data_IF_188202040816
#
_entry.id   IF_188202040816
#
_cell.length_a   1.000
_cell.length_b   1.000
_cell.length_c   1.000
_cell.angle_alpha   90.00
_cell.angle_beta   90.00
_cell.angle_gamma   90.00
#
_symmetry.space_group_name_H-M   'P 1'
#
loop_
_entity.id
_entity.type
_entity.pdbx_description
1 polymer ?
#
# COMPACT_ATOMS: atom_id res chain seq x y z
N UNK A 1 25.82 2.91 -4.70
CA UNK A 1 26.45 3.93 -5.36
C UNK A 1 26.44 2.91 -6.85
N UNK A 2 26.57 1.92 -6.86
CA UNK A 2 26.57 0.64 -8.04
C UNK A 2 25.63 -0.35 -8.24
N UNK A 3 24.70 -0.62 -7.29
CA UNK A 3 22.90 -0.69 -7.38
C UNK A 3 22.13 0.61 -8.33
N UNK A 4 22.59 1.85 -7.08
CA UNK A 4 21.79 3.06 -8.02
C UNK A 4 22.45 3.09 -9.66
N UNK A 5 23.11 3.04 -10.35
CA UNK A 5 23.53 2.94 -11.47
C UNK A 5 23.18 2.13 -12.14
N UNK A 6 22.90 0.54 -11.51
CA UNK A 6 22.46 -0.55 -12.62
C UNK A 6 20.91 -0.01 -12.26
N UNK A 7 19.98 0.10 -11.88
CA UNK A 7 18.76 0.12 -11.51
C UNK A 7 18.03 1.35 -12.84
N UNK A 8 18.83 2.68 -12.46
CA UNK A 8 19.21 3.50 -13.85
C UNK A 8 19.33 3.24 -14.97
N UNK A 9 19.76 1.93 -15.51
CA UNK A 9 20.11 1.18 -16.93
C UNK A 9 18.81 0.42 -17.31
N UNK A 10 18.18 -0.07 -16.09
CA UNK A 10 17.04 -0.38 -16.36
C UNK A 10 16.01 -0.03 -17.59
N UNK A 11 15.62 1.11 -17.51
CA UNK A 11 15.15 1.97 -18.06
C UNK A 11 16.09 2.35 -19.66
N UNK A 12 17.41 1.79 -19.57
CA UNK A 12 17.88 2.36 -20.83
C UNK A 12 17.29 2.01 -22.32
N UNK A 13 16.92 3.08 -23.03
CA UNK A 13 16.46 2.28 -24.63
C UNK A 13 17.74 1.40 -25.38
N UNK A 14 18.83 1.61 -25.01
CA UNK A 14 20.47 0.45 -25.20
C UNK A 14 19.73 -1.12 -24.36
N UNK A 15 19.37 -1.94 -25.90
CA UNK A 15 19.30 -3.13 -25.24
C UNK A 15 20.13 -4.38 -24.71
N UNK A 16 21.92 -3.97 -24.89
CA UNK A 16 22.43 -4.46 -24.08
C UNK A 16 22.98 -4.16 -22.47
N UNK A 17 22.80 -2.59 -22.59
CA UNK A 17 22.81 -1.76 -21.16
C UNK A 17 21.95 -2.58 -20.07
N UNK A 18 20.36 -2.72 -21.01
CA UNK A 18 19.34 -3.44 -20.07
C UNK A 18 19.35 -4.90 -19.60
N UNK A 19 20.00 -5.69 -20.96
CA UNK A 19 20.26 -7.25 -20.49
C UNK A 19 21.24 -7.18 -19.31
N UNK A 20 22.44 -6.40 -19.32
CA UNK A 20 23.81 -6.10 -18.51
C UNK A 20 23.08 -5.74 -16.82
N UNK A 21 22.18 -5.25 -16.86
CA UNK A 21 21.22 -4.24 -15.82
C UNK A 21 20.41 -5.50 -15.42
N UNK A 22 20.20 -6.29 -16.10
CA UNK A 22 18.58 -7.21 -15.44
C UNK A 22 19.33 -8.62 -14.89
N UNK A 23 20.73 -9.24 -15.99
CA UNK A 23 21.49 -10.39 -15.84
C UNK A 23 22.16 -10.16 -14.09
N UNK A 24 22.70 -8.69 -14.34
CA UNK A 24 23.06 -8.25 -12.33
C UNK A 24 22.44 -8.52 -11.65
N UNK A 25 21.12 -8.30 -11.51
CA UNK A 25 19.91 -7.87 -10.24
C UNK A 25 19.48 -9.17 -10.44
N UNK A 26 19.23 -10.08 -11.49
CA UNK A 26 18.94 -11.84 -11.21
C UNK A 26 20.01 -12.26 -10.47
N UNK A 27 21.38 -12.18 -10.74
CA UNK A 27 22.69 -12.96 -10.09
C UNK A 27 22.71 -12.76 -8.47
N UNK A 28 22.40 -11.27 -8.73
CA UNK A 28 22.53 -10.57 -6.96
C UNK A 28 21.56 -11.30 -6.10
N UNK A 29 19.97 -11.49 -6.53
CA UNK A 29 19.11 -11.68 -6.02
C UNK A 29 19.29 -13.58 -5.65
N UNK A 30 19.78 -13.81 -6.55
CA UNK A 30 20.16 -15.85 -6.41
C UNK A 30 21.41 -15.67 -5.38
N UNK A 31 22.14 -15.09 -5.35
CA UNK A 31 23.38 -14.73 -4.58
C UNK A 31 23.03 -14.61 -2.89
N UNK A 32 22.44 -13.32 -2.96
CA UNK A 32 22.21 -13.04 -1.05
C UNK A 32 20.51 -12.21 -1.48
N UNK A 33 19.79 -13.00 -1.61
CA UNK A 33 18.51 -12.21 -1.78
C UNK A 33 17.93 -11.26 -0.65
N UNK A 34 18.54 -11.92 1.02
CA UNK A 34 18.17 -10.92 2.37
C UNK A 34 19.00 -9.72 1.70
N UNK A 35 19.99 -9.62 1.87
CA UNK A 35 21.05 -8.66 1.76
C UNK A 35 20.23 -7.79 0.29
N UNK A 36 20.53 -8.45 -1.01
CA UNK A 36 19.93 -8.03 -2.14
C UNK A 36 17.97 -6.64 -1.88
N UNK A 37 17.35 -7.35 -1.28
CA UNK A 37 15.92 -6.47 -0.87
C UNK A 37 16.43 -5.52 0.24
N UNK A 38 17.66 -5.80 1.16
CA UNK A 38 17.68 -4.49 2.22
C UNK A 38 18.30 -3.24 1.22
N UNK A 39 19.40 -3.79 0.44
CA UNK A 39 20.11 -2.59 -0.96
C UNK A 39 18.98 -1.74 -1.24
N UNK A 40 17.93 -2.68 -2.03
CA UNK A 40 16.94 -2.00 -2.72
C UNK A 40 16.02 -1.26 -2.07
N UNK A 41 15.72 -2.10 -0.69
CA UNK A 41 15.15 -0.63 0.41
C UNK A 41 15.88 0.69 0.83
N UNK A 42 17.06 0.69 1.02
CA UNK A 42 18.18 1.60 1.35
C UNK A 42 18.01 2.94 -0.21
N UNK A 43 17.79 2.35 -1.29
CA UNK A 43 17.63 3.08 -2.96
C UNK A 43 16.25 3.79 -2.70
N UNK A 44 15.42 2.68 -2.21
CA UNK A 44 13.78 3.64 -2.16
C UNK A 44 13.81 4.24 -1.25
N UNK A 45 14.16 4.20 0.31
CA UNK A 45 14.28 5.44 1.14
C UNK A 45 14.67 6.35 1.27
N UNK A 46 16.14 6.81 0.36
CA UNK A 46 17.12 7.64 0.27
C UNK A 46 16.35 8.55 -0.66
N UNK A 47 15.69 9.74 -0.29
CA UNK A 47 14.83 10.88 -1.51
C UNK A 47 16.39 11.52 -2.21
N UNK A 48 17.63 11.06 -1.61
CA UNK A 48 18.31 11.94 -2.43
C UNK A 48 18.86 11.09 -3.81
N UNK A 49 18.55 9.59 -4.12
CA UNK A 49 18.43 9.08 -5.41
C UNK A 49 18.01 9.58 -6.68
N UNK A 50 17.63 9.66 -7.51
CA UNK A 50 16.76 10.00 -8.73
C UNK A 50 15.72 9.26 -9.00
N UNK A 51 14.39 9.42 -9.11
CA UNK A 51 13.19 9.02 -9.24
C UNK A 51 12.98 7.58 -9.56
N UNK A 52 13.62 7.61 -10.83
CA UNK A 52 14.04 6.75 -11.65
C UNK A 52 14.62 5.34 -11.21
N UNK A 53 15.63 5.47 -9.87
CA UNK A 53 16.05 4.49 -9.35
C UNK A 53 15.56 4.11 -8.18
N UNK A 54 14.80 4.96 -7.24
CA UNK A 54 13.64 4.50 -6.70
C UNK A 54 12.45 3.87 -7.04
N UNK A 55 12.10 4.37 -8.12
CA UNK A 55 10.98 3.57 -9.02
C UNK A 55 11.32 2.25 -9.40
N UNK A 56 12.56 2.18 -10.25
CA UNK A 56 13.26 0.81 -10.39
C UNK A 56 13.56 -0.19 -9.01
N UNK A 57 14.15 0.55 -8.01
CA UNK A 57 13.67 -0.41 -6.70
C UNK A 57 12.55 -0.81 -5.92
N UNK A 58 11.84 0.25 -6.05
CA UNK A 58 10.52 -0.53 -5.65
C UNK A 58 9.94 -1.67 -6.56
N UNK A 59 9.99 -1.45 -8.16
CA UNK A 59 9.06 -2.69 -8.94
C UNK A 59 10.32 -3.53 -8.81
N UNK A 60 11.68 -3.90 -8.30
CA UNK A 60 12.96 -5.25 -7.97
C UNK A 60 11.92 -5.50 -6.77
N UNK A 61 11.46 -4.41 -5.59
CA UNK A 61 11.19 -5.23 -4.55
C UNK A 61 9.84 -6.04 -4.30
N UNK A 62 9.02 -5.24 -5.39
CA UNK A 62 7.70 -5.93 -5.71
C UNK A 62 7.91 -7.06 -6.30
N UNK A 63 8.68 -7.38 -7.34
CA UNK A 63 8.85 -8.50 -7.83
C UNK A 63 9.60 -9.76 -6.95
N UNK A 64 9.98 -9.06 -5.90
CA UNK A 64 10.80 -10.62 -4.82
C UNK A 64 9.85 -10.74 -3.57
N UNK A 65 8.60 -9.64 -3.81
CA UNK A 65 7.89 -10.25 -2.47
C UNK A 65 6.07 -10.44 -2.83
N UNK A 66 6.08 -10.50 -4.30
CA UNK A 66 4.88 -10.99 -4.49
C UNK A 66 4.66 -11.83 -6.20
N UNK A 67 4.08 -12.17 -6.50
CA UNK A 67 3.20 -12.86 -7.56
C UNK A 67 1.76 -12.74 -8.05
N UNK A 68 1.43 -12.80 -9.52
CA UNK A 68 0.20 -12.93 -9.51
C UNK A 68 -0.33 -14.43 -9.57
N UNK A 69 0.84 -14.99 -9.48
CA UNK A 69 0.50 -16.52 -9.42
C UNK A 69 0.09 -16.81 -8.10
N UNK A 70 -0.97 -17.32 -7.57
CA UNK A 70 -1.20 -17.37 -5.60
C UNK A 70 0.13 -18.37 -5.34
N UNK A 71 0.35 -19.40 -6.07
CA UNK A 71 1.16 -20.42 -5.85
C UNK A 71 2.81 -19.97 -5.09
N UNK A 72 3.22 -18.90 -6.03
CA UNK A 72 4.33 -18.28 -6.29
C UNK A 72 4.73 -17.22 -4.95
N UNK A 73 3.15 -16.24 -4.94
CA UNK A 73 3.09 -15.70 -3.78
C UNK A 73 2.94 -16.09 -2.62
N UNK A 74 2.53 -17.27 -2.43
CA UNK A 74 2.64 -18.13 -0.96
C UNK A 74 4.01 -18.48 -0.75
N UNK A 75 4.83 -18.73 -1.72
CA UNK A 75 6.33 -19.39 -1.70
C UNK A 75 7.00 -18.50 -1.18
N UNK A 76 6.67 -17.10 -1.68
CA UNK A 76 7.50 -15.64 -1.76
C UNK A 76 7.29 -15.14 -0.11
N UNK A 77 6.03 -15.11 0.24
CA UNK A 77 5.90 -15.00 2.14
C UNK A 77 6.29 -15.84 2.24
N UNK A 78 6.60 -16.78 2.57
CA UNK A 78 7.19 -17.75 3.51
C UNK A 78 8.63 -17.79 3.55
N UNK A 79 9.45 -17.44 2.30
CA UNK A 79 10.77 -17.21 2.17
C UNK A 79 10.85 -15.85 2.72
N UNK A 80 9.92 -14.83 2.32
CA UNK A 80 10.37 -13.76 3.01
C UNK A 80 10.35 -13.81 5.04
N UNK A 81 9.56 -14.69 5.65
CA UNK A 81 9.43 -14.93 6.84
C UNK A 81 10.63 -15.91 7.36
N UNK A 82 11.88 -16.90 6.31
CA UNK A 82 12.86 -17.35 6.83
C UNK A 82 13.79 -16.38 7.19
N UNK A 83 13.92 -14.97 6.67
CA UNK A 83 14.82 -14.22 6.98
C UNK A 83 14.92 -13.14 7.96
N UNK A 84 16.40 -13.38 8.86
CA UNK A 84 16.62 -12.40 10.06
C UNK A 84 15.69 -11.54 9.97
N UNK A 85 14.96 -11.13 11.92
CA UNK A 85 14.07 -10.16 11.61
C UNK A 85 14.92 -8.67 11.63
N UNK A 86 15.95 -9.06 12.20
CA UNK A 86 16.54 -7.70 12.02
C UNK A 86 17.02 -7.08 10.61
N UNK A 87 16.81 -7.83 9.59
CA UNK A 87 16.62 -7.68 8.13
C UNK A 87 15.19 -7.17 8.04
N UNK A 88 14.26 -7.86 7.99
CA UNK A 88 12.90 -7.76 8.20
C UNK A 88 12.42 -6.62 8.62
N UNK A 89 12.85 -5.95 9.96
CA UNK A 89 12.84 -4.82 10.77
C UNK A 89 13.14 -3.45 10.29
N UNK A 90 14.42 -3.77 9.44
CA UNK A 90 15.43 -2.91 8.51
C UNK A 90 14.85 -2.56 7.15
N UNK A 91 13.88 -3.76 6.57
CA UNK A 91 13.01 -3.23 5.33
C UNK A 91 12.09 -2.79 5.56
N UNK A 92 11.50 -3.22 6.29
CA UNK A 92 9.74 -2.49 6.78
C UNK A 92 10.13 -0.84 7.17
N UNK A 93 10.79 -0.56 8.13
CA UNK A 93 11.34 0.71 8.55
C UNK A 93 11.62 1.63 7.20
N UNK A 94 12.18 1.13 6.37
CA UNK A 94 13.01 1.96 5.00
C UNK A 94 11.34 2.11 4.19
N UNK A 95 10.50 0.90 4.05
CA UNK A 95 9.46 1.10 3.13
C UNK A 95 8.39 2.09 3.58
N UNK A 96 8.02 1.87 4.85
CA UNK A 96 7.71 2.63 5.53
C UNK A 96 8.01 4.05 5.72
N UNK A 97 8.73 4.01 5.66
CA UNK A 97 9.68 5.61 5.69
C UNK A 97 9.89 6.34 4.34
N UNK A 98 9.67 5.40 3.25
CA UNK A 98 9.34 6.09 2.42
C UNK A 98 8.13 6.53 1.67
N UNK A 99 6.97 6.36 2.54
CA UNK A 99 5.85 6.64 2.38
C UNK A 99 5.90 8.28 2.45
N UNK A 100 4.69 8.90 1.36
CA UNK A 100 5.08 10.43 1.16
C UNK A 100 6.60 11.17 0.74
N UNK A 101 7.75 10.83 -0.01
CA UNK A 101 8.71 10.90 -0.12
C UNK A 101 9.00 10.58 -1.55
N UNK A 102 8.04 9.84 -2.58
CA UNK A 102 7.84 9.58 -3.56
C UNK A 102 7.60 10.39 -4.37
N UNK A 103 7.96 11.09 -5.67
CA UNK A 103 7.18 11.59 -6.28
C UNK A 103 6.71 10.64 -7.58
N UNK A 104 6.46 9.53 -7.76
CA UNK A 104 5.60 8.70 -8.98
C UNK A 104 4.27 8.07 -8.09
N UNK A 105 3.25 8.22 -9.34
CA UNK A 105 2.14 8.17 -9.18
C UNK A 105 1.67 6.27 -9.85
N UNK A 106 1.11 5.71 -9.07
CA UNK A 106 1.33 5.10 -7.98
C UNK A 106 2.43 5.21 -6.98
N UNK A 107 2.11 4.41 -5.73
CA UNK A 107 3.45 5.34 -4.83
C UNK A 107 4.26 3.23 -4.74
N UNK A 108 5.21 3.45 -5.18
CA UNK A 108 6.49 1.82 -5.20
C UNK A 108 6.16 1.80 -3.59
N UNK A 109 6.53 2.30 -2.71
CA UNK A 109 6.44 2.10 -0.95
C UNK A 109 5.12 1.70 -0.80
N UNK A 110 4.34 2.20 -1.25
CA UNK A 110 2.72 1.62 -0.78
C UNK A 110 2.42 0.61 -0.99
N UNK A 111 3.14 -0.38 -2.35
CA UNK A 111 2.73 -1.50 -2.87
C UNK A 111 3.79 -2.41 -2.17
N UNK A 112 5.05 -1.87 -1.38
CA UNK A 112 5.79 -2.84 -0.80
C UNK A 112 5.46 -2.86 0.76
N UNK A 113 4.71 -2.17 1.00
CA UNK A 113 4.28 -2.01 2.40
C UNK A 113 3.00 -2.90 2.62
N UNK A 114 2.30 -3.03 1.39
CA UNK A 114 1.36 -4.25 1.09
C UNK A 114 2.08 -5.89 1.56
N UNK A 115 2.84 -5.82 0.37
CA UNK A 115 2.99 -7.20 0.13
C UNK A 115 3.57 -7.51 1.56
N UNK A 116 4.14 -7.07 2.06
CA UNK A 116 5.07 -6.94 3.41
C UNK A 116 3.74 -7.68 4.25
N UNK A 117 2.73 -6.95 4.67
CA UNK A 117 2.20 -6.76 5.24
C UNK A 117 1.16 -8.28 5.23
N UNK A 118 0.98 -8.59 4.28
CA UNK A 118 0.06 -9.42 4.21
C UNK A 118 0.96 -10.79 3.94
N UNK A 119 2.13 -10.72 4.34
CA UNK A 119 3.15 -11.94 5.10
C UNK A 119 3.01 -11.60 6.51
N UNK A 120 2.97 -10.41 6.64
CA UNK A 120 3.36 -10.43 8.70
C UNK A 120 2.63 -10.13 9.01
N UNK A 121 1.33 -10.00 8.77
CA UNK A 121 0.11 -9.62 9.27
C UNK A 121 -0.50 -11.22 10.27
N UNK A 122 -0.87 -12.14 9.16
CA UNK A 122 -1.40 -13.10 9.60
C UNK A 122 -0.69 -13.91 10.67
N UNK A 123 1.27 -13.74 10.99
CA UNK A 123 1.76 -14.68 11.81
C UNK A 123 1.97 -12.91 13.00
N UNK A 124 1.09 -11.86 13.06
CA UNK A 124 1.47 -11.49 14.02
C UNK A 124 2.72 -10.38 14.27
N UNK A 125 3.59 -10.37 12.80
CA UNK A 125 5.31 -10.14 13.05
C UNK A 125 5.62 -8.59 12.70
N UNK A 126 4.18 -7.83 12.82
CA UNK A 126 4.18 -6.42 12.50
C UNK A 126 2.86 -5.83 13.39
N UNK A 127 2.77 -5.91 14.59
CA UNK A 127 1.20 -5.25 15.08
C UNK A 127 1.26 -3.95 15.04
N UNK A 128 2.55 -2.97 15.22
CA UNK A 128 1.76 -1.62 15.07
C UNK A 128 2.07 -0.83 13.90
N UNK A 129 1.81 -1.56 12.38
CA UNK A 129 1.32 -1.13 11.10
C UNK A 129 0.26 -0.65 10.92
N UNK A 130 -0.69 -1.13 11.02
CA UNK A 130 -2.14 -0.33 10.52
C UNK A 130 -2.65 0.69 11.73
N UNK A 131 -1.68 1.12 13.11
CA UNK A 131 -1.88 2.26 13.96
C UNK A 131 -1.10 3.19 13.30
N UNK A 132 0.40 2.74 12.69
CA UNK A 132 1.18 3.51 12.16
C UNK A 132 0.96 4.18 10.90
N UNK A 133 -0.08 3.65 9.68
CA UNK A 133 -0.81 4.04 8.75
C UNK A 133 -1.80 4.49 9.22
N UNK A 134 -2.73 3.99 10.10
CA UNK A 134 -3.37 5.92 10.39
C UNK A 134 -3.76 6.69 10.94
N UNK A 135 -2.65 6.63 11.83
CA UNK A 135 -1.45 8.27 12.27
C UNK A 135 -0.91 9.27 11.17
N UNK A 136 -0.39 8.42 10.34
CA UNK A 136 -0.04 9.21 8.72
C UNK A 136 -1.01 9.58 8.17
N UNK A 137 -2.44 9.09 7.84
CA UNK A 137 -3.41 9.94 7.67
C UNK A 137 -4.17 11.03 8.75
N UNK A 138 -4.28 10.40 9.38
CA UNK A 138 -4.92 11.91 10.44
C UNK A 138 -4.62 12.73 10.81
N UNK A 139 -3.01 12.49 10.72
CA UNK A 139 -2.20 13.87 11.51
C UNK A 139 -1.61 14.84 10.79
N UNK A 140 -2.81 16.11 11.38
CA UNK A 140 -2.98 17.37 10.37
C UNK A 140 -1.35 17.85 10.03
N UNK A 141 0.05 17.78 10.28
CA UNK A 141 0.70 17.76 9.90
C UNK A 141 1.63 16.95 8.43
N UNK A 142 0.65 16.00 8.43
CA UNK A 142 1.18 15.09 7.15
C UNK A 142 0.91 15.86 5.90
N UNK A 143 2.02 15.33 4.78
CA UNK A 143 1.60 16.13 3.62
C UNK A 143 0.70 15.35 2.79
N UNK A 144 0.36 16.03 1.61
CA UNK A 144 -1.00 15.49 1.07
C UNK A 144 -0.12 14.21 0.04
N UNK A 145 0.95 13.68 0.05
CA UNK A 145 1.46 12.82 -0.46
C UNK A 145 1.49 11.82 0.59
N UNK A 146 1.63 12.39 1.87
CA UNK A 146 1.88 11.18 2.96
C UNK A 146 0.41 10.52 2.81
N UNK A 147 -0.28 11.00 2.88
CA UNK A 147 -1.66 10.90 2.92
C UNK A 147 -2.07 10.00 1.89
N UNK A 148 -2.04 10.60 0.52
CA UNK A 148 -2.58 9.64 -0.58
C UNK A 148 -1.76 8.03 -0.36
N UNK A 149 -0.39 8.17 -0.70
CA UNK A 149 0.40 7.04 -0.20
C UNK A 149 0.26 5.94 1.04
N UNK A 150 -0.06 6.58 1.46
CA UNK A 150 -0.46 5.49 3.01
C UNK A 150 -2.12 5.45 2.76
N UNK A 151 -2.95 5.59 1.94
CA UNK A 151 -4.03 5.28 1.57
C UNK A 151 -3.84 4.75 0.60
N UNK A 152 -3.26 4.37 -0.02
CA UNK A 152 -2.65 3.52 -1.56
C UNK A 152 -2.50 2.14 -0.40
N UNK A 153 -1.18 2.59 0.41
CA UNK A 153 -1.05 1.15 1.06
C UNK A 153 -2.23 0.49 2.23
N UNK A 154 -3.15 1.35 2.81
CA UNK A 154 -4.18 0.73 2.95
C UNK A 154 -4.94 0.44 1.97
N UNK A 155 -5.27 0.39 1.18
CA UNK A 155 -6.34 -0.15 -0.05
C UNK A 155 -5.32 -1.52 -0.54
N UNK A 156 -4.34 -1.56 -0.63
CA UNK A 156 -3.63 -2.39 -1.41
C UNK A 156 -3.68 -4.15 -0.16
N UNK A 157 -3.25 -3.52 1.31
CA UNK A 157 -3.41 -4.30 2.54
C UNK A 157 -4.99 -4.70 2.61
N UNK A 158 -5.93 -3.95 2.44
CA UNK A 158 -7.64 -4.47 2.32
C UNK A 158 -7.82 -5.58 1.00
N UNK A 159 -7.39 -5.36 0.23
CA UNK A 159 -7.71 -6.00 -1.05
C UNK A 159 -7.16 -7.37 -0.94
N UNK A 160 -5.81 -7.46 -0.73
CA UNK A 160 -4.89 -8.89 -0.45
C UNK A 160 -4.90 -9.48 0.64
N UNK A 161 -5.47 -9.22 1.96
CA UNK A 161 -5.29 -9.78 3.23
C UNK A 161 -6.18 -10.68 3.32
N UNK A 162 -6.11 -11.68 3.98
CA UNK A 162 -7.97 -12.38 4.47
C UNK A 162 -8.39 -11.54 5.50
N UNK A 163 -9.76 -10.81 5.03
CA UNK A 163 -10.47 -9.95 5.93
C UNK A 163 -10.72 -10.17 7.64
N UNK A 164 -10.33 -11.65 7.84
CA UNK A 164 -10.52 -12.03 9.41
C UNK A 164 -9.33 -11.30 10.01
N UNK A 165 -8.19 -11.28 9.58
CA UNK A 165 -7.11 -10.41 9.97
C UNK A 165 -7.32 -9.29 10.51
N UNK A 166 -7.79 -8.58 10.20
CA UNK A 166 -8.43 -7.13 9.78
C UNK A 166 -9.43 -6.57 10.93
N UNK A 167 -10.44 -7.48 11.08
CA UNK A 167 -11.64 -7.17 11.56
C UNK A 167 -11.38 -6.48 12.95
N UNK A 168 -10.71 -6.97 13.46
CA UNK A 168 -10.20 -6.84 14.94
C UNK A 168 -9.49 -4.72 14.87
N UNK A 169 -9.45 -4.74 13.31
CA UNK A 169 -8.60 -3.30 13.22
C UNK A 169 -9.68 -2.60 12.29
N UNK A 170 -10.93 -3.20 12.38
CA UNK A 170 -11.85 -2.53 11.40
C UNK A 170 -11.76 -1.07 11.54
N UNK A 171 -12.40 -0.76 12.76
CA UNK A 171 -12.44 0.43 13.65
C UNK A 171 -11.17 1.88 12.95
N UNK A 172 -10.17 1.34 13.39
CA UNK A 172 -9.12 1.96 13.02
C UNK A 172 -8.98 2.21 12.05
N UNK A 173 -9.08 1.28 10.72
CA UNK A 173 -8.78 1.54 9.43
C UNK A 173 -10.09 2.24 8.85
N UNK A 174 -11.24 2.40 9.27
CA UNK A 174 -12.22 2.87 8.72
C UNK A 174 -12.09 4.26 8.94
N UNK A 175 -11.69 4.70 10.23
CA UNK A 175 -11.41 6.07 10.82
C UNK A 175 -10.27 7.03 9.76
N UNK A 176 -9.16 6.17 9.69
CA UNK A 176 -8.25 6.93 8.22
C UNK A 176 -8.72 6.97 7.50
N UNK A 177 -9.37 6.32 6.78
CA UNK A 177 -10.02 5.83 5.42
C UNK A 177 -11.56 6.94 5.26
N UNK A 178 -12.24 6.99 5.85
CA UNK A 178 -13.47 7.96 6.69
C UNK A 178 -12.57 9.28 6.66
N UNK A 179 -11.74 9.42 7.32
CA UNK A 179 -10.74 10.80 7.51
C UNK A 179 -10.57 11.42 5.99
N UNK A 180 -9.91 10.50 5.28
CA UNK A 180 -9.29 10.84 4.08
C UNK A 180 -10.36 10.99 2.88
N UNK A 181 -11.70 10.53 3.06
CA UNK A 181 -13.16 10.80 1.96
C UNK A 181 -13.50 12.01 2.17
N UNK A 182 -12.84 13.14 3.54
CA UNK A 182 -14.26 14.23 3.54
C UNK A 182 -14.25 14.73 3.07
N UNK A 183 -15.70 15.63 2.81
CA UNK A 183 -15.81 17.14 1.77
C UNK A 183 -14.53 18.04 1.84
N UNK A 184 -13.86 18.09 3.19
CA UNK A 184 -12.99 19.12 3.80
C UNK A 184 -11.76 18.82 3.22
N UNK A 185 -11.21 17.55 2.99
CA UNK A 185 -9.99 16.91 2.27
C UNK A 185 -9.48 17.64 0.94
N UNK A 186 -8.55 18.53 0.74
CA UNK A 186 -7.96 19.69 -0.13
C UNK A 186 -7.67 18.86 -1.08
N UNK A 187 -7.23 17.96 -0.71
CA UNK A 187 -6.79 17.02 -2.30
C UNK A 187 -7.60 15.59 -2.80
N UNK A 188 -8.06 16.12 -4.00
CA UNK A 188 -8.70 15.26 -4.67
C UNK A 188 -8.16 13.71 -4.87
N UNK A 189 -6.80 13.36 -4.95
CA UNK A 189 -6.30 12.59 -4.89
C UNK A 189 -6.09 11.57 -3.67
N UNK A 190 -5.82 12.26 -2.70
CA UNK A 190 -6.21 11.50 -1.44
C UNK A 190 -7.69 11.14 -0.92
N UNK A 191 -8.39 11.95 -1.19
CA UNK A 191 -10.03 11.52 -1.42
C UNK A 191 -10.42 10.44 -2.12
N UNK A 192 -9.79 10.35 -3.65
CA UNK A 192 -9.55 8.95 -4.13
C UNK A 192 -9.57 8.01 -3.93
N UNK A 193 -8.08 7.93 -3.20
CA UNK A 193 -6.90 7.12 -2.83
C UNK A 193 -7.95 6.37 -1.26
N UNK A 194 -8.55 7.25 -0.36
CA UNK A 194 -9.37 6.78 0.97
C UNK A 194 -10.59 5.94 0.18
N UNK A 195 -11.08 6.73 -1.26
CA UNK A 195 -12.20 5.85 -1.64
C UNK A 195 -12.47 4.81 -1.89
N UNK A 196 -11.04 4.69 -2.87
CA UNK A 196 -10.58 3.31 -3.64
C UNK A 196 -10.63 2.36 -1.87
N UNK A 197 -9.41 2.66 -1.40
CA UNK A 197 -9.61 2.32 0.38
C UNK A 197 -10.68 1.59 0.67
N UNK A 198 -11.77 1.98 1.11
CA UNK A 198 -12.63 1.88 1.18
C UNK A 198 -13.84 0.84 0.82
N UNK A 199 -13.37 1.01 -0.52
CA UNK A 199 -14.47 -0.24 -1.47
C UNK A 199 -13.57 -1.84 -1.35
N UNK A 200 -12.15 -1.54 -0.87
CA UNK A 200 -11.30 -2.78 -0.54
C UNK A 200 -11.73 -3.12 0.66
N UNK A 201 -11.98 -2.42 1.43
CA UNK A 201 -12.39 -2.29 3.03
C UNK A 201 -13.49 -3.20 3.35
N UNK A 202 -14.65 -3.40 2.74
CA UNK A 202 -15.86 -3.52 2.98
C UNK A 202 -16.52 -4.98 2.85
N UNK A 203 -15.31 -5.69 2.94
CA UNK A 203 -15.50 -7.46 3.09
C UNK A 203 -15.62 -7.52 4.54
N UNK A 204 -15.06 -6.74 5.52
CA UNK A 204 -15.03 -6.60 7.27
C UNK A 204 -15.38 -6.14 7.88
N UNK A 205 -16.05 -4.91 7.72
CA UNK A 205 -16.56 -4.13 8.23
C UNK A 205 -18.21 -4.15 8.56
N UNK A 206 -18.26 -5.55 8.83
CA UNK A 206 -19.97 -5.93 9.09
C UNK A 206 -20.21 -5.34 10.47
N UNK A 207 -19.40 -5.50 12.03
CA UNK A 207 -19.51 -4.76 13.06
C UNK A 207 -19.66 -3.40 12.90
N UNK A 208 -19.20 -3.13 11.81
CA UNK A 208 -19.45 -1.49 11.67
C UNK A 208 -20.46 -0.80 11.14
N UNK A 209 -21.13 -1.66 10.03
CA UNK A 209 -22.39 -1.58 9.43
C UNK A 209 -23.64 -1.68 10.03
N UNK A 210 -23.56 -2.81 11.34
CA UNK A 210 -24.21 -3.00 12.31
C UNK A 210 -24.62 -1.80 13.35
N UNK A 211 -23.43 -1.16 13.55
CA UNK A 211 -23.64 -0.22 15.02
C UNK A 211 -24.45 0.76 13.95
N UNK A 212 -25.33 1.27 14.14
CA UNK A 212 -26.50 2.35 13.69
C UNK A 212 -25.69 4.05 13.50
N UNK A 213 -24.81 4.51 14.61
CA UNK A 213 -24.08 5.25 14.23
C UNK A 213 -23.11 5.45 13.14
N UNK A 214 -22.01 4.36 13.30
CA UNK A 214 -20.90 4.40 12.27
C UNK A 214 -21.30 3.82 10.94
N UNK A 215 -22.54 3.24 10.65
CA UNK A 215 -23.40 2.73 9.23
C UNK A 215 -23.25 4.68 8.79
N UNK A 216 -24.35 5.15 9.65
CA UNK A 216 -25.15 6.32 8.98
C UNK A 216 -24.00 7.49 8.49
N UNK A 217 -22.64 7.62 9.46
CA UNK A 217 -21.66 8.20 9.06
C UNK A 217 -20.70 7.77 8.10
N UNK A 218 -20.53 6.62 7.70
CA UNK A 218 -20.18 5.68 6.60
C UNK A 218 -20.74 6.32 5.45
N UNK A 219 -22.38 5.76 5.73
CA UNK A 219 -23.01 6.28 4.41
C UNK A 219 -23.12 7.75 4.02
N UNK A 220 -23.31 8.72 4.77
CA UNK A 220 -22.92 10.34 4.79
C UNK A 220 -21.58 10.75 3.68
N UNK A 221 -20.56 9.70 4.37
CA UNK A 221 -19.50 10.52 3.59
C UNK A 221 -19.30 9.95 2.18
N UNK A 222 -20.03 8.50 2.13
CA UNK A 222 -19.67 7.85 0.89
C UNK A 222 -20.97 8.75 -0.17
N UNK A 223 -22.53 9.27 0.02
CA UNK A 223 -23.20 9.91 -0.57
C UNK A 223 -22.20 11.33 -1.02
N UNK A 224 -21.94 11.77 0.17
CA UNK A 224 -21.16 13.19 -0.40
C UNK A 224 -20.32 13.16 -1.30
N UNK A 225 -19.63 11.90 -1.19
CA UNK A 225 -18.37 11.72 -1.97
C UNK A 225 -18.83 11.65 -3.86
N UNK A 226 -20.29 11.19 -3.78
CA UNK A 226 -20.59 10.64 -5.06
C UNK A 226 -21.47 12.01 -5.78
N UNK A 227 -21.22 13.53 -4.93
CA UNK A 227 -21.48 14.36 -5.43
C UNK A 227 -19.80 15.51 -5.51
N UNK A 228 -18.89 14.40 -5.70
CA UNK A 228 -17.81 15.35 -6.23
C UNK A 228 -18.00 16.27 -7.18
N UNK A 229 -17.33 16.62 -8.04
CA UNK A 229 -17.01 17.64 -9.30
C UNK A 229 -15.95 16.90 -9.80
N UNK A 230 -14.89 15.95 -8.96
CA UNK A 230 -13.89 14.92 -9.82
C UNK A 230 -15.03 13.07 -10.51
N UNK A 231 -14.95 13.00 -11.39
CA UNK A 231 -15.15 12.40 -11.80
C UNK A 231 -15.14 10.91 -11.20
N UNK A 232 -13.25 10.71 -11.26
CA UNK A 232 -13.23 9.43 -10.32
C UNK A 232 -13.45 9.03 -8.76
N UNK A 233 -13.82 10.51 -7.89
CA UNK A 233 -14.12 10.25 -6.82
C UNK A 233 -15.71 9.57 -6.92
N UNK A 234 -16.35 10.24 -7.89
CA UNK A 234 -17.58 9.89 -7.75
C UNK A 234 -18.08 8.43 -8.38
N UNK A 235 -17.73 7.86 -9.46
CA UNK A 235 -17.58 6.52 -9.75
C UNK A 235 -17.20 5.89 -8.76
N UNK A 236 -15.66 5.84 -8.22
CA UNK A 236 -15.48 5.09 -6.93
C UNK A 236 -16.49 4.80 -5.92
N UNK A 237 -17.18 6.18 -5.46
CA UNK A 237 -18.15 6.40 -4.35
C UNK A 237 -19.17 5.80 -4.75
N UNK A 238 -19.79 5.62 -6.07
CA UNK A 238 -21.00 4.71 -6.42
C UNK A 238 -20.54 3.33 -6.43
N UNK A 239 -19.49 3.27 -6.28
CA UNK A 239 -18.88 1.79 -6.72
C UNK A 239 -19.14 1.12 -5.57
N UNK A 240 -18.60 2.32 -4.01
CA UNK A 240 -18.91 1.50 -3.04
C UNK A 240 -20.12 1.81 -2.88
N UNK A 241 -21.19 2.23 -2.93
CA UNK A 241 -22.55 2.00 -2.88
C UNK A 241 -23.08 1.26 -3.25
N UNK A 242 -23.11 0.45 -4.46
CA UNK A 242 -23.07 -1.24 -5.46
C UNK A 242 -22.82 -2.07 -4.40
N UNK A 243 -21.12 -2.13 -4.03
CA UNK A 243 -21.24 -3.44 -2.92
C UNK A 243 -21.90 -2.81 -1.84
N UNK A 244 -21.55 -1.91 -1.22
CA UNK A 244 -22.78 -1.76 0.07
C UNK A 244 -23.80 -2.34 0.29
N UNK A 245 -24.85 -2.03 -0.72
CA UNK A 245 -26.23 -2.16 -0.97
C UNK A 245 -26.00 -3.98 -1.39
N UNK A 246 -24.59 -4.90 -2.17
CA UNK A 246 -25.20 -6.00 -2.19
C UNK A 246 -24.67 -6.62 -1.10
N UNK A 247 -23.39 -6.34 0.20
CA UNK A 247 -23.10 -6.82 1.30
C UNK A 247 -24.26 -6.77 2.32
N UNK A 248 -24.60 -5.76 2.51
CA UNK A 248 -25.35 -5.37 3.51
C UNK A 248 -27.14 -4.17 3.49
N UNK A 249 -27.63 -5.08 2.50
CA UNK A 249 -29.01 -4.65 1.99
C UNK A 249 -30.08 -4.78 3.20
N UNK A 250 -30.08 -5.41 4.49
CA UNK A 250 -30.96 -5.51 5.58
C UNK A 250 -30.62 -4.57 6.32
N UNK A 251 -29.32 -3.69 6.13
CA UNK A 251 -29.02 -2.67 6.82
C UNK A 251 -29.58 -0.90 6.90
N UNK A 252 -30.51 -1.33 4.98
CA UNK A 252 -30.47 -0.24 3.83
C UNK A 252 -32.23 -0.06 3.76
#
# INVERSE_FOLDING_TARGET
MQIVQILEKTVSPDKDELLVAKNFLEQAAATNLPGFIRALSDVLAFAGNSPVARMAAGLQLKNQLTSKDPTIKYQYQERWLTFPEDMREYVKKNIVGSLGTESSRPSSAAQCVAYVAVAELPVGQWPNLMQKLVDNVVNEKSTEMERESTLEAIGYICQDINSEILEHQSNQILTAIIHGMRKSEPSNHVRLAATNALLNSLEFTKANFEETAERNYIMEVVCEATQSTDTQICVAALQCLVKILTLYYQHM
#
